data_IF_130831582420
#
_entry.id   IF_130831582420
#
_cell.length_a   1.000
_cell.length_b   1.000
_cell.length_c   1.000
_cell.angle_alpha   90.00
_cell.angle_beta   90.00
_cell.angle_gamma   90.00
#
_symmetry.space_group_name_H-M   'P 1'
#
loop_
_entity.id
_entity.type
_entity.pdbx_description
1 polymer ?
#
# COMPACT_ATOMS: atom_id res chain seq x y z
N UNK A 1 3.47 -1.40 11.37
CA UNK A 1 4.81 -1.75 11.18
C UNK A 1 5.41 -0.19 11.70
N UNK A 2 5.91 0.21 12.27
CA UNK A 2 6.65 1.01 12.57
C UNK A 2 7.68 1.21 11.84
N UNK A 3 8.43 2.32 11.04
CA UNK A 3 9.42 2.04 9.76
C UNK A 3 10.31 2.42 11.29
N UNK A 4 10.91 1.25 11.73
CA UNK A 4 12.15 0.94 12.29
C UNK A 4 13.76 0.84 11.34
N UNK A 5 13.50 0.88 10.40
CA UNK A 5 14.85 0.86 9.74
C UNK A 5 15.14 1.75 8.62
N UNK A 6 16.29 2.90 8.48
CA UNK A 6 16.23 3.85 7.58
C UNK A 6 15.69 3.46 6.13
N UNK A 7 15.22 4.69 5.41
CA UNK A 7 14.99 4.53 4.12
C UNK A 7 16.18 3.96 2.98
N UNK A 8 17.07 4.37 3.18
CA UNK A 8 18.14 4.28 2.40
C UNK A 8 19.24 3.71 2.56
N UNK A 9 19.44 2.99 4.05
CA UNK A 9 20.67 1.72 4.02
C UNK A 9 20.01 0.80 4.72
N UNK A 10 18.59 0.90 4.80
CA UNK A 10 18.07 0.09 6.11
C UNK A 10 18.45 -0.34 7.07
N UNK A 11 19.76 0.26 8.02
CA UNK A 11 20.40 -0.02 8.92
C UNK A 11 18.86 0.08 10.39
N UNK A 12 19.12 -0.26 11.28
CA UNK A 12 17.44 -0.44 12.20
C UNK A 12 17.35 0.78 12.93
N UNK A 13 16.75 1.44 12.96
CA UNK A 13 17.15 3.08 13.94
C UNK A 13 16.45 3.03 15.65
N UNK A 14 16.45 1.51 16.00
CA UNK A 14 15.95 1.56 17.78
C UNK A 14 15.14 2.19 18.08
N UNK A 15 14.80 2.80 19.46
CA UNK A 15 13.85 3.31 20.19
C UNK A 15 13.82 4.58 19.90
N UNK A 16 14.99 4.98 19.62
CA UNK A 16 14.83 6.66 19.80
C UNK A 16 14.05 6.86 18.06
N UNK A 17 14.04 6.11 17.19
CA UNK A 17 13.31 6.53 15.90
C UNK A 17 13.84 7.65 15.32
N UNK A 18 15.02 7.55 14.34
CA UNK A 18 15.91 8.75 14.20
C UNK A 18 15.37 9.52 13.24
N UNK A 19 16.16 10.08 12.27
CA UNK A 19 15.81 11.71 11.48
C UNK A 19 14.53 11.19 10.66
N UNK A 20 13.68 12.28 11.26
CA UNK A 20 12.56 11.72 9.64
C UNK A 20 12.74 13.10 8.62
N UNK A 21 11.65 12.76 7.38
CA UNK A 21 11.75 13.84 6.38
C UNK A 21 10.53 14.46 6.96
N UNK A 22 10.15 15.74 7.14
CA UNK A 22 9.60 16.72 7.83
C UNK A 22 8.16 16.74 7.05
N UNK A 23 7.92 16.39 5.44
CA UNK A 23 7.13 16.36 4.84
C UNK A 23 5.86 15.06 4.94
N UNK A 24 6.61 13.87 4.51
CA UNK A 24 5.98 12.37 4.49
C UNK A 24 6.45 11.41 5.67
N UNK A 25 6.68 12.44 6.54
CA UNK A 25 7.65 11.00 7.80
C UNK A 25 8.62 10.07 7.76
N UNK A 26 9.04 9.56 6.49
CA UNK A 26 9.65 8.69 6.45
C UNK A 26 11.47 8.75 7.14
N UNK A 27 11.55 7.43 7.91
CA UNK A 27 12.57 7.62 8.77
C UNK A 27 13.79 7.61 8.29
N UNK A 28 15.26 8.09 8.67
CA UNK A 28 16.74 7.65 8.30
C UNK A 28 17.31 7.52 9.42
N UNK A 29 18.72 7.24 9.39
CA UNK A 29 19.44 7.28 10.52
C UNK A 29 20.00 9.14 10.77
N UNK A 30 20.25 9.68 9.69
CA UNK A 30 20.29 11.14 10.03
C UNK A 30 20.21 11.69 8.87
N UNK A 31 20.93 13.05 8.35
CA UNK A 31 20.86 13.96 7.25
C UNK A 31 21.02 13.44 5.90
N UNK A 32 22.53 12.67 6.09
CA UNK A 32 23.19 11.98 5.16
C UNK A 32 21.89 10.87 4.12
N UNK A 33 21.99 10.03 4.99
CA UNK A 33 21.12 9.35 4.75
C UNK A 33 19.48 9.58 3.73
N UNK A 34 19.37 11.04 4.84
CA UNK A 34 18.31 11.24 3.46
C UNK A 34 18.13 12.11 2.24
N UNK A 35 19.74 12.56 2.44
CA UNK A 35 19.67 13.50 0.70
C UNK A 35 20.18 12.40 -0.10
N UNK A 36 20.71 11.43 0.45
CA UNK A 36 21.08 10.40 -0.64
C UNK A 36 20.17 9.30 -1.27
N UNK A 37 18.94 9.38 0.06
CA UNK A 37 17.86 8.55 -0.46
C UNK A 37 16.62 9.70 -1.25
N UNK A 38 16.99 10.88 -1.31
CA UNK A 38 16.80 12.29 -2.29
C UNK A 38 17.14 12.20 -3.58
N UNK A 39 18.51 12.06 -3.74
CA UNK A 39 19.60 12.28 -4.90
C UNK A 39 19.16 10.94 -5.42
N UNK A 40 19.15 9.77 -5.24
CA UNK A 40 19.65 8.39 -5.41
C UNK A 40 18.43 7.39 -5.28
N UNK A 41 17.62 7.55 -3.92
CA UNK A 41 16.53 6.68 -3.75
C UNK A 41 15.21 6.93 -4.26
N UNK A 42 15.37 7.72 -5.39
CA UNK A 42 14.15 8.47 -5.79
C UNK A 42 12.94 9.09 -4.42
N UNK A 43 13.65 9.55 -3.54
CA UNK A 43 12.54 9.88 -2.76
C UNK A 43 12.04 11.41 -2.86
N UNK A 44 12.92 12.16 -3.89
CA UNK A 44 12.10 13.30 -4.43
C UNK A 44 10.67 13.20 -5.04
N UNK A 45 10.75 12.02 -5.74
CA UNK A 45 9.36 11.64 -6.59
C UNK A 45 8.30 11.16 -5.65
N UNK A 46 8.54 10.29 -4.36
CA UNK A 46 8.01 9.39 -4.02
C UNK A 46 7.23 10.44 -2.76
N UNK A 47 8.25 11.22 -2.17
CA UNK A 47 7.34 12.03 -0.70
C UNK A 47 6.35 12.39 -1.26
N UNK A 48 6.00 13.59 -1.92
CA UNK A 48 4.09 13.79 -2.42
C UNK A 48 3.28 12.96 -2.16
N UNK A 49 3.45 11.20 -3.00
CA UNK A 49 2.85 10.53 -3.07
C UNK A 49 2.62 9.76 -1.75
N UNK A 50 3.31 10.00 -0.98
CA UNK A 50 3.57 9.04 0.82
C UNK A 50 2.90 10.09 1.69
N UNK A 51 3.14 11.76 1.14
CA UNK A 51 2.42 12.71 2.41
C UNK A 51 1.15 12.25 1.55
N UNK A 52 0.49 12.31 0.53
CA UNK A 52 -1.00 12.27 0.24
C UNK A 52 -1.79 11.18 0.45
N UNK A 53 -0.99 9.70 0.48
CA UNK A 53 -1.17 8.63 1.09
C UNK A 53 -1.59 8.69 2.96
N UNK A 54 -1.33 9.84 3.61
CA UNK A 54 -1.20 10.16 5.01
C UNK A 54 0.02 9.77 5.60
N UNK A 55 1.46 9.82 4.67
CA UNK A 55 2.64 9.56 5.62
C UNK A 55 3.60 7.91 5.53
N UNK A 56 4.37 7.71 5.71
CA UNK A 56 5.35 6.88 5.35
C UNK A 56 4.58 5.76 5.83
N UNK A 57 4.03 5.38 7.17
CA UNK A 57 3.64 4.17 8.05
C UNK A 57 2.28 3.84 6.45
N UNK A 58 1.38 5.36 6.67
CA UNK A 58 0.27 4.91 6.28
C UNK A 58 0.23 4.14 5.09
N UNK A 59 1.27 5.14 3.84
CA UNK A 59 1.74 4.51 3.04
C UNK A 59 2.38 3.11 2.33
N UNK A 60 2.75 2.16 3.70
CA UNK A 60 3.52 1.25 3.55
C UNK A 60 2.42 0.27 3.73
N UNK A 61 1.64 0.84 5.13
CA UNK A 61 0.12 0.05 5.29
C UNK A 61 -0.51 -0.41 4.41
N UNK A 62 -0.94 0.68 3.38
CA UNK A 62 -1.59 0.53 2.10
C UNK A 62 -1.29 -0.29 0.94
N UNK A 63 0.16 -0.45 0.48
CA UNK A 63 0.71 -1.30 -0.39
C UNK A 63 0.75 -2.63 0.52
N UNK A 64 0.79 -2.71 1.84
CA UNK A 64 0.62 -4.47 1.86
C UNK A 64 -0.59 -4.92 2.10
N UNK A 65 -1.70 -3.93 2.49
CA UNK A 65 -3.04 -4.32 2.16
C UNK A 65 -2.97 -4.75 0.66
N UNK A 66 -3.25 -3.89 0.21
CA UNK A 66 -2.88 -3.95 -1.50
C UNK A 66 -2.09 -5.62 -1.99
N UNK A 67 -1.21 -5.93 -1.47
CA UNK A 67 -0.37 -7.54 -1.42
C UNK A 67 -1.15 -8.56 -1.28
N UNK A 68 -1.97 -8.16 0.10
CA UNK A 68 -3.08 -8.79 0.80
C UNK A 68 -3.98 -9.87 -0.13
N UNK A 69 -4.75 -7.99 -0.34
CA UNK A 69 -6.07 -8.73 -1.36
C UNK A 69 -5.30 -9.27 -2.74
N UNK A 70 -4.34 -8.92 -3.28
CA UNK A 70 -3.68 -9.84 -4.53
C UNK A 70 -4.11 -11.09 -4.06
N UNK A 71 -2.95 -11.59 -3.28
CA UNK A 71 -3.08 -12.84 -2.64
C UNK A 71 -4.16 -13.36 -2.13
N UNK A 72 -5.20 -12.93 -1.76
CA UNK A 72 -6.40 -13.50 -1.15
C UNK A 72 -7.33 -13.77 -2.35
N UNK A 73 -6.85 -12.72 -3.33
CA UNK A 73 -8.20 -12.86 -4.78
C UNK A 73 -7.33 -13.64 -5.63
N UNK A 74 -6.00 -14.02 -5.80
CA UNK A 74 -5.90 -15.55 -6.09
C UNK A 74 -6.04 -16.72 -5.57
N UNK A 75 -6.20 -17.01 -4.83
CA UNK A 75 -6.45 -18.28 -3.38
C UNK A 75 -7.91 -18.12 -3.65
N UNK A 76 -8.67 -17.49 -3.96
CA UNK A 76 -10.52 -17.61 -3.86
C UNK A 76 -10.62 -17.34 -5.76
N UNK A 77 -9.45 -17.38 -6.71
CA UNK A 77 -10.00 -17.50 -7.85
C UNK A 77 -10.84 -18.55 -8.56
N UNK A 78 -10.78 -19.83 -7.96
CA UNK A 78 -11.12 -20.97 -8.59
C UNK A 78 -12.76 -21.01 -7.85
N UNK A 79 -12.71 -20.26 -6.74
CA UNK A 79 -14.33 -20.75 -5.71
C UNK A 79 -15.24 -19.53 -6.68
N UNK A 80 -14.67 -18.69 -7.21
CA UNK A 80 -15.59 -17.77 -8.13
C UNK A 80 -15.69 -17.75 -9.62
N UNK A 81 -15.11 -19.00 -10.06
CA UNK A 81 -15.18 -19.50 -10.97
C UNK A 81 -16.55 -19.79 -12.26
N UNK A 82 -16.99 -18.98 -13.15
CA UNK A 82 -18.52 -19.29 -13.40
C UNK A 82 -19.65 -18.66 -13.11
N UNK A 83 -19.10 -17.76 -11.86
CA UNK A 83 -20.05 -17.35 -10.61
C UNK A 83 -20.50 -15.97 -11.21
N UNK A 84 -21.91 -15.26 -11.01
CA UNK A 84 -21.95 -14.29 -11.10
C UNK A 84 -22.52 -13.59 -9.92
N UNK A 85 -22.75 -12.05 -9.83
CA UNK A 85 -23.19 -11.49 -9.07
C UNK A 85 -24.78 -11.70 -8.89
N UNK A 86 -25.44 -12.35 -7.91
CA UNK A 86 -26.74 -12.72 -7.80
C UNK A 86 -27.84 -10.99 -7.99
N UNK A 87 -27.49 -9.96 -7.62
CA UNK A 87 -27.97 -9.13 -7.91
C UNK A 87 -28.36 -8.07 -9.32
N UNK A 88 -26.74 -8.31 -10.26
CA UNK A 88 -26.66 -7.57 -10.89
C UNK A 88 -26.56 -8.73 -12.50
N UNK A 89 -26.51 -9.59 -11.84
CA UNK A 89 -26.07 -11.02 -12.52
C UNK A 89 -24.74 -10.72 -13.75
N UNK A 90 -23.87 -9.44 -13.32
CA UNK A 90 -22.45 -9.52 -13.93
C UNK A 90 -21.23 -10.36 -13.12
N UNK A 91 -20.61 -10.86 -14.24
CA UNK A 91 -19.27 -11.57 -13.65
C UNK A 91 -18.01 -10.73 -12.94
N UNK A 92 -18.12 -9.49 -13.83
CA UNK A 92 -17.45 -8.41 -13.65
C UNK A 92 -17.85 -6.93 -12.79
N UNK A 93 -17.56 -6.51 -11.65
CA UNK A 93 -17.98 -5.27 -11.46
C UNK A 93 -17.64 -4.14 -12.67
N UNK A 94 -18.32 -3.40 -13.04
CA UNK A 94 -18.83 -2.59 -14.18
C UNK A 94 -17.66 -0.98 -14.15
N UNK A 95 -17.32 -1.17 -12.66
CA UNK A 95 -16.22 0.40 -12.79
C UNK A 95 -14.94 -0.43 -12.51
N UNK A 96 -14.54 -1.07 -11.51
CA UNK A 96 -13.49 -1.70 -11.41
C UNK A 96 -12.87 -2.26 -12.45
N UNK A 97 -13.71 -3.45 -13.07
CA UNK A 97 -13.30 -4.46 -13.88
C UNK A 97 -13.21 -5.45 -13.07
N UNK A 98 -12.94 -5.88 -11.83
CA UNK A 98 -13.05 -6.86 -10.60
C UNK A 98 -13.88 -7.67 -10.63
N UNK A 99 -13.12 -9.24 -10.66
CA UNK A 99 -14.30 -10.33 -10.35
C UNK A 99 -15.25 -10.30 -8.77
N UNK A 100 -15.75 -11.36 -8.65
CA UNK A 100 -16.65 -11.20 -7.43
C UNK A 100 -15.74 -11.67 -6.21
N UNK A 101 -14.76 -12.23 -6.47
CA UNK A 101 -13.82 -12.16 -5.52
C UNK A 101 -13.33 -10.75 -4.83
N UNK A 102 -13.19 -10.18 -5.51
CA UNK A 102 -12.69 -8.50 -5.11
C UNK A 102 -14.37 -7.34 -5.50
N UNK A 103 -15.23 -8.07 -5.96
CA UNK A 103 -16.14 -7.12 -6.20
C UNK A 103 -17.72 -7.68 -6.72
N UNK A 104 -18.83 -8.00 -6.24
CA UNK A 104 -20.16 -7.84 -6.20
C UNK A 104 -21.19 -8.16 -5.76
N UNK A 105 -22.16 -8.59 -4.87
CA UNK A 105 -23.00 -8.04 -5.00
C UNK A 105 -23.60 -6.44 -4.97
N UNK A 106 -24.28 -5.81 -6.27
CA UNK A 106 -24.60 -4.76 -6.40
C UNK A 106 -24.20 -3.34 -6.71
N UNK A 107 -23.15 -3.51 -5.40
CA UNK A 107 -21.93 -2.06 -4.96
C UNK A 107 -20.66 -1.94 -4.47
N UNK A 108 -20.15 -3.09 -3.67
CA UNK A 108 -19.11 -3.55 -3.07
C UNK A 108 -18.18 -2.60 -2.16
N UNK A 109 -19.46 -2.37 -1.27
CA UNK A 109 -18.86 -1.87 0.00
C UNK A 109 -18.80 -2.69 1.18
N UNK A 110 -19.62 -4.06 1.30
CA UNK A 110 -19.67 -4.68 2.39
C UNK A 110 -18.34 -5.21 2.94
N UNK A 111 -16.99 -4.88 2.77
CA UNK A 111 -15.34 -5.29 3.07
C UNK A 111 -14.62 -4.49 3.18
N UNK A 112 -15.23 -3.14 3.59
CA UNK A 112 -14.23 -2.32 3.65
C UNK A 112 -14.78 -1.84 5.49
#
# INVERSE_FOLDING_TARGET
MILTHCAACAAPLGLALGKKCGRCSTRYCGPACQEQHWKEGGHDTLCKKIKRAGGAEQYNANNKYAEAVSVAAEACAEDTKGQTCYICTQALHWKTKEGLVRGCACRGTSGF
#
